data_IF_183611253332
#
_entry.id   IF_183611253332
#
_cell.length_a   1.000
_cell.length_b   1.000
_cell.length_c   1.000
_cell.angle_alpha   90.00
_cell.angle_beta   90.00
_cell.angle_gamma   90.00
#
_symmetry.space_group_name_H-M   'P 1'
#
loop_
_entity.id
_entity.type
_entity.pdbx_description
1 polymer ?
#
# COMPACT_ATOMS: atom_id res chain seq x y z
N UNK A 1 -56.45 -73.41 13.42
CA UNK A 1 -57.68 -72.52 12.59
C UNK A 1 -57.03 -71.22 11.79
N UNK A 2 -56.78 -70.43 10.90
CA UNK A 2 -56.39 -69.19 11.13
C UNK A 2 -55.36 -68.66 11.56
N UNK A 3 -54.56 -67.61 10.92
CA UNK A 3 -54.28 -67.02 10.31
C UNK A 3 -52.96 -66.60 9.84
N UNK A 4 -51.85 -66.83 8.58
CA UNK A 4 -52.18 -65.79 7.72
C UNK A 4 -52.07 -64.16 8.54
N UNK A 5 -51.07 -63.36 7.75
CA UNK A 5 -50.93 -61.62 7.72
C UNK A 5 -49.66 -61.51 8.82
N UNK A 6 -48.50 -61.02 8.32
CA UNK A 6 -48.17 -60.62 6.91
C UNK A 6 -46.75 -59.54 7.54
N UNK A 7 -45.81 -59.69 6.58
CA UNK A 7 -44.64 -59.68 6.07
C UNK A 7 -44.85 -57.70 6.01
N UNK A 8 -44.09 -56.78 7.55
CA UNK A 8 -44.24 -55.45 6.78
C UNK A 8 -42.67 -55.38 7.01
N UNK A 9 -42.29 -55.18 5.13
CA UNK A 9 -41.30 -54.38 5.14
C UNK A 9 -41.18 -53.03 5.22
N UNK A 10 -40.45 -52.30 5.92
CA UNK A 10 -40.36 -50.81 6.27
C UNK A 10 -38.99 -50.45 5.52
N UNK A 11 -39.59 -50.15 3.65
CA UNK A 11 -38.10 -49.39 3.19
C UNK A 11 -38.33 -47.97 3.50
N UNK A 12 -37.58 -47.68 4.64
CA UNK A 12 -36.53 -46.28 4.96
C UNK A 12 -35.91 -45.94 3.44
N UNK A 13 -36.35 -45.50 3.06
CA UNK A 13 -35.98 -44.38 1.66
C UNK A 13 -35.56 -42.97 2.82
N UNK A 14 -34.43 -42.92 3.46
CA UNK A 14 -33.76 -41.75 3.85
C UNK A 14 -33.27 -40.83 2.45
N UNK A 15 -33.86 -39.94 2.18
CA UNK A 15 -33.23 -39.07 1.23
C UNK A 15 -32.55 -38.03 1.85
N UNK A 16 -31.00 -38.26 2.07
CA UNK A 16 -30.65 -37.01 2.95
C UNK A 16 -30.09 -36.10 1.90
N UNK A 17 -31.03 -35.16 2.36
CA UNK A 17 -31.12 -33.41 2.01
C UNK A 17 -29.53 -33.14 1.70
N UNK A 18 -28.51 -33.33 0.87
CA UNK A 18 -27.25 -32.69 1.14
C UNK A 18 -27.64 -31.25 1.26
N UNK A 19 -27.47 -31.20 2.89
CA UNK A 19 -27.61 -29.43 3.15
C UNK A 19 -26.29 -29.25 2.44
N UNK A 20 -26.38 -28.81 1.70
CA UNK A 20 -25.36 -27.42 0.95
C UNK A 20 -24.48 -26.64 2.88
N UNK A 21 -24.20 -27.44 3.40
CA UNK A 21 -23.08 -26.50 4.36
C UNK A 21 -23.04 -25.45 3.17
N UNK A 22 -23.44 -24.19 2.67
CA UNK A 22 -22.99 -23.07 3.18
C UNK A 22 -21.44 -22.98 3.68
N UNK A 23 -20.87 -23.51 3.52
CA UNK A 23 -19.16 -23.60 4.32
C UNK A 23 -19.33 -22.01 4.11
N UNK A 24 -19.71 -21.16 5.04
CA UNK A 24 -19.53 -19.99 5.62
C UNK A 24 -18.29 -19.90 5.94
N UNK A 25 -16.94 -19.89 5.33
CA UNK A 25 -15.77 -19.30 5.63
C UNK A 25 -15.78 -18.15 6.99
N UNK A 26 -15.56 -18.95 7.73
CA UNK A 26 -15.36 -18.57 9.26
C UNK A 26 -14.09 -17.55 8.67
N UNK A 27 -14.64 -16.12 8.63
CA UNK A 27 -13.75 -15.18 8.67
C UNK A 27 -12.42 -15.25 9.89
N UNK A 28 -11.37 -16.04 9.30
CA UNK A 28 -10.17 -16.34 10.42
C UNK A 28 -9.96 -14.50 11.14
N UNK A 29 -10.23 -14.56 11.90
CA UNK A 29 -10.48 -12.63 13.06
C UNK A 29 -8.79 -12.72 12.93
N UNK A 30 -7.82 -13.85 12.49
CA UNK A 30 -6.54 -13.57 12.23
C UNK A 30 -5.88 -12.63 11.13
N UNK A 31 -6.65 -12.89 9.73
CA UNK A 31 -6.27 -12.00 8.71
C UNK A 31 -6.34 -10.75 8.83
N UNK A 32 -5.42 -10.05 8.33
CA UNK A 32 -5.30 -9.05 8.45
C UNK A 32 -5.97 -7.89 7.62
N UNK A 33 -6.69 -6.86 7.91
CA UNK A 33 -7.83 -5.97 7.43
C UNK A 33 -6.96 -5.72 6.35
N UNK A 34 -6.01 -5.03 6.27
CA UNK A 34 -5.24 -4.22 5.28
C UNK A 34 -4.46 -5.54 4.77
N UNK A 35 -4.73 -5.68 2.98
CA UNK A 35 -3.88 -6.78 2.59
C UNK A 35 -2.49 -6.07 2.00
N UNK A 36 -2.68 -4.99 1.27
CA UNK A 36 -2.27 -4.16 0.78
C UNK A 36 -2.66 -2.64 0.40
N UNK A 37 -1.78 -1.42 0.08
CA UNK A 37 -2.19 -0.31 -0.69
C UNK A 37 -0.80 0.14 -1.80
N UNK A 38 -1.54 1.01 -2.42
CA UNK A 38 -1.17 1.61 -3.18
C UNK A 38 -0.91 3.25 -3.30
N UNK A 39 0.54 3.85 -3.35
CA UNK A 39 0.78 5.32 -2.72
C UNK A 39 1.30 5.61 -4.55
N UNK A 40 0.41 6.44 -5.14
CA UNK A 40 0.63 7.21 -6.67
C UNK A 40 0.38 9.03 -6.34
N UNK A 41 1.78 9.74 -6.74
CA UNK A 41 1.40 10.96 -6.88
C UNK A 41 0.73 11.44 -8.39
N UNK A 42 -0.36 12.18 -8.32
CA UNK A 42 -1.13 12.59 -9.37
C UNK A 42 -0.37 13.84 -9.94
N UNK A 43 -1.27 14.32 -11.14
CA UNK A 43 -0.75 15.34 -11.99
C UNK A 43 -0.84 16.92 -11.34
N UNK A 44 -1.37 16.68 -10.51
CA UNK A 44 -1.81 18.20 -9.72
C UNK A 44 -1.33 17.84 -8.49
N UNK A 45 -0.21 17.37 -8.10
CA UNK A 45 0.71 17.27 -7.06
C UNK A 45 0.04 16.58 -5.91
N UNK A 46 -1.04 16.24 -5.55
CA UNK A 46 -1.98 15.34 -4.99
C UNK A 46 -1.64 13.96 -4.82
N UNK A 47 -1.77 13.11 -3.64
CA UNK A 47 -1.57 11.71 -3.63
C UNK A 47 -2.73 10.74 -3.44
N UNK A 48 -2.35 9.67 -4.43
CA UNK A 48 -3.57 8.86 -4.77
C UNK A 48 -3.28 7.82 -3.50
N UNK A 49 -3.99 7.45 -2.57
CA UNK A 49 -3.72 5.89 -2.01
C UNK A 49 -5.36 4.94 -2.43
N UNK A 50 -4.32 4.05 -2.58
CA UNK A 50 -5.28 2.85 -3.04
C UNK A 50 -5.29 1.72 -1.86
N UNK A 51 -6.33 1.58 -1.53
CA UNK A 51 -6.58 0.26 -0.31
C UNK A 51 -7.12 -1.02 -0.64
N UNK A 52 -6.19 -1.92 -0.65
CA UNK A 52 -6.97 -3.61 -0.43
C UNK A 52 -7.19 -3.97 0.75
N UNK A 53 -8.49 -4.43 0.67
CA UNK A 53 -8.77 -4.76 2.21
C UNK A 53 -9.69 -6.11 1.53
N UNK A 54 -9.43 -7.26 2.55
CA UNK A 54 -10.19 -8.26 2.59
C UNK A 54 -11.32 -8.79 2.75
N UNK A 55 -12.14 -9.65 2.08
CA UNK A 55 -13.74 -9.98 2.37
C UNK A 55 -14.17 -9.58 3.75
N UNK A 56 -15.27 -9.15 3.85
CA UNK A 56 -16.19 -8.41 5.42
C UNK A 56 -15.49 -7.30 6.00
N UNK A 57 -14.62 -6.29 5.10
CA UNK A 57 -13.67 -5.14 5.84
C UNK A 57 -14.04 -3.99 4.61
N UNK A 58 -14.52 -2.74 5.57
CA UNK A 58 -15.02 -1.56 4.92
C UNK A 58 -13.60 -1.04 5.19
N UNK A 59 -13.49 0.27 4.06
CA UNK A 59 -12.49 1.22 4.39
C UNK A 59 -13.18 2.83 4.49
N UNK A 60 -12.80 3.19 5.53
CA UNK A 60 -13.23 4.86 5.76
C UNK A 60 -12.14 5.70 6.07
N UNK A 61 -12.04 6.84 5.15
CA UNK A 61 -10.86 7.94 4.89
C UNK A 61 -11.36 9.44 5.80
N UNK A 62 -10.55 9.68 6.79
CA UNK A 62 -10.82 10.82 7.19
C UNK A 62 -9.42 11.69 6.90
N UNK A 63 -9.62 12.74 6.63
CA UNK A 63 -8.72 13.68 6.22
C UNK A 63 -8.43 14.77 7.93
N UNK A 64 -7.06 15.15 8.40
CA UNK A 64 -6.54 16.12 9.08
C UNK A 64 -5.24 16.78 8.62
N UNK A 65 -5.00 17.57 9.46
CA UNK A 65 -4.29 18.80 8.86
C UNK A 65 -2.39 18.26 9.48
N UNK A 66 -2.37 17.18 9.95
CA UNK A 66 -1.59 16.61 10.98
C UNK A 66 -1.02 15.39 10.15
N UNK A 67 -2.24 13.98 10.26
CA UNK A 67 -1.93 13.03 10.02
C UNK A 67 -3.53 12.45 9.63
N UNK A 68 -3.70 11.73 8.64
CA UNK A 68 -4.88 11.52 7.94
C UNK A 68 -4.95 9.66 8.59
N UNK A 69 -5.92 9.55 8.42
CA UNK A 69 -6.28 8.29 8.72
C UNK A 69 -7.20 7.36 7.90
N UNK A 70 -7.37 5.81 8.46
CA UNK A 70 -7.37 5.26 7.15
C UNK A 70 -8.44 4.55 8.00
N UNK A 71 -9.56 3.86 8.12
CA UNK A 71 -9.75 3.00 9.34
C UNK A 71 -10.76 2.13 8.38
N UNK A 72 -9.93 0.80 9.08
CA UNK A 72 -10.60 -0.23 8.51
C UNK A 72 -11.67 -0.83 9.74
N UNK A 73 -12.67 -1.03 8.97
CA UNK A 73 -13.97 -1.08 9.79
C UNK A 73 -14.50 -2.76 9.05
N UNK A 74 -15.02 -3.59 10.49
CA UNK A 74 -15.80 -4.45 10.03
C UNK A 74 -17.13 -4.51 9.39
N UNK A 75 -17.42 -4.95 8.08
CA UNK A 75 -18.61 -4.90 7.38
C UNK A 75 -19.15 -6.18 6.53
N UNK A 76 -19.48 -6.93 7.19
CA UNK A 76 -20.17 -8.03 6.77
C UNK A 76 -20.78 -8.33 5.32
N UNK A 77 -20.94 -7.17 4.61
CA UNK A 77 -22.30 -6.96 3.53
C UNK A 77 -20.92 -6.79 2.62
N UNK A 78 -19.94 -6.28 2.38
CA UNK A 78 -19.00 -5.70 1.51
C UNK A 78 -17.97 -6.81 1.28
N UNK A 79 -17.86 -7.15 -0.18
CA UNK A 79 -16.99 -8.03 -0.96
C UNK A 79 -15.80 -7.18 -0.49
N UNK A 80 -14.84 -7.99 -0.87
CA UNK A 80 -13.34 -7.80 -0.94
C UNK A 80 -13.30 -6.32 -2.28
N UNK A 81 -12.59 -5.60 -1.83
CA UNK A 81 -13.17 -4.51 -2.79
C UNK A 81 -11.58 -3.57 -2.31
N UNK A 82 -11.25 -2.59 -3.49
CA UNK A 82 -10.51 -1.45 -3.53
C UNK A 82 -10.79 0.14 -3.19
N UNK A 83 -10.63 0.92 -2.32
CA UNK A 83 -11.19 2.21 -2.54
C UNK A 83 -9.73 2.87 -2.64
N UNK A 84 -9.92 4.29 -3.28
CA UNK A 84 -9.30 5.39 -3.89
C UNK A 84 -9.79 6.65 -2.81
N UNK A 85 -8.68 7.24 -2.33
CA UNK A 85 -8.60 8.23 -1.99
C UNK A 85 -7.54 9.26 -2.14
N UNK A 86 -8.10 11.09 -2.80
CA UNK A 86 -6.56 11.38 -2.69
C UNK A 86 -6.68 12.43 -1.59
N UNK A 87 -5.27 12.35 -1.21
CA UNK A 87 -4.97 13.59 -0.26
C UNK A 87 -4.13 14.95 -1.23
N UNK A 88 -4.53 15.58 -0.83
CA UNK A 88 -3.69 17.08 -0.79
C UNK A 88 -2.09 17.11 -0.07
N UNK A 89 -1.07 17.44 -0.32
CA UNK A 89 -0.01 17.75 0.51
C UNK A 89 0.11 18.78 0.86
N UNK A 90 0.05 18.92 2.26
CA UNK A 90 0.24 19.97 3.47
C UNK A 90 1.33 20.02 3.90
N UNK A 91 1.78 21.43 3.90
CA UNK A 91 3.23 21.74 4.49
C UNK A 91 4.78 20.30 4.57
N UNK A 92 4.15 20.28 2.73
CA UNK A 92 5.59 19.12 2.30
C UNK A 92 5.17 17.81 2.67
N UNK A 93 4.08 17.44 3.21
CA UNK A 93 4.41 16.03 4.18
C UNK A 93 2.77 15.42 3.96
N UNK A 94 3.23 14.17 3.65
CA UNK A 94 1.58 13.29 3.61
C UNK A 94 1.65 12.32 4.82
N UNK A 95 1.04 12.55 5.64
CA UNK A 95 1.27 11.15 7.03
C UNK A 95 -0.38 10.75 6.85
N UNK A 96 -0.07 9.18 6.96
CA UNK A 96 -1.31 8.30 6.95
C UNK A 96 -0.75 7.56 7.98
N UNK A 97 -1.98 7.21 8.93
CA UNK A 97 -2.14 6.01 9.91
C UNK A 97 -3.52 4.71 9.42
N UNK A 98 -2.63 3.90 9.54
CA UNK A 98 -3.94 2.70 8.94
C UNK A 98 -4.45 2.09 10.81
N UNK A 99 -5.98 2.29 10.93
CA UNK A 99 -6.38 1.93 12.09
C UNK A 99 -7.57 0.57 11.76
N UNK A 100 -7.13 -0.72 12.34
CA UNK A 100 -7.86 -1.64 12.33
C UNK A 100 -8.83 -1.64 13.48
N UNK A 101 -9.76 -2.13 14.04
CA UNK A 101 -10.93 -2.03 15.06
C UNK A 101 -10.13 -3.51 16.05
N UNK A 102 -9.52 -4.33 15.49
CA UNK A 102 -8.63 -4.77 16.43
C UNK A 102 -7.43 -4.80 17.01
N UNK A 103 -7.11 -3.33 16.77
CA UNK A 103 -5.74 -2.36 17.31
C UNK A 103 -4.66 -3.09 17.40
N UNK A 104 -4.27 -4.06 17.16
CA UNK A 104 -3.21 -4.83 17.44
C UNK A 104 -2.17 -4.47 15.93
N UNK A 105 -2.46 -3.71 14.81
CA UNK A 105 -1.67 -3.37 13.96
C UNK A 105 -2.03 -2.16 13.53
N UNK A 106 -1.46 -1.21 13.79
CA UNK A 106 -1.31 0.03 13.24
C UNK A 106 -0.34 0.55 12.02
N UNK A 107 -0.08 0.07 10.56
CA UNK A 107 0.56 0.50 9.68
C UNK A 107 0.92 1.95 9.57
N UNK A 108 1.88 2.61 9.47
CA UNK A 108 2.13 4.14 9.08
C UNK A 108 3.20 4.13 7.81
N UNK A 109 2.02 5.19 6.91
CA UNK A 109 3.07 5.94 5.67
C UNK A 109 3.29 7.31 5.95
N UNK A 110 4.47 7.71 5.91
CA UNK A 110 5.13 9.09 5.67
C UNK A 110 5.63 9.36 4.38
N UNK A 111 5.43 10.52 4.05
CA UNK A 111 5.95 11.18 2.53
C UNK A 111 6.27 11.97 2.55
N UNK A 112 7.48 13.10 2.55
CA UNK A 112 8.17 13.82 2.46
C UNK A 112 8.48 14.30 0.75
N UNK A 113 7.75 16.06 0.48
CA UNK A 113 8.15 15.81 -0.90
C UNK A 113 8.09 17.49 -0.68
N UNK A 114 8.67 18.32 -1.93
CA UNK A 114 8.76 19.49 -1.95
C UNK A 114 7.83 19.75 -2.36
N UNK A 115 6.48 19.58 -2.87
CA UNK A 115 5.14 19.54 -3.74
C UNK A 115 4.72 20.64 -2.79
N UNK A 116 4.88 21.68 -3.05
CA UNK A 116 3.94 22.73 -1.99
C UNK A 116 2.55 23.16 -2.96
N UNK A 117 1.42 22.90 -3.08
CA UNK A 117 0.54 23.85 -3.66
C UNK A 117 0.91 25.03 -4.11
N UNK A 118 1.76 25.46 -4.87
CA UNK A 118 2.65 26.81 -4.97
C UNK A 118 1.46 27.10 -6.61
N UNK A 119 1.38 28.69 -6.39
CA UNK A 119 0.59 29.16 -7.67
C UNK A 119 0.35 28.32 -8.87
N UNK A 120 1.85 27.99 -9.06
CA UNK A 120 2.63 27.58 -9.72
C UNK A 120 2.25 26.06 -10.30
N UNK A 121 1.60 25.78 -11.24
CA UNK A 121 1.39 23.93 -11.08
C UNK A 121 2.47 23.23 -11.75
N UNK A 122 3.77 23.38 -11.49
CA UNK A 122 4.52 22.45 -11.53
C UNK A 122 4.98 21.51 -10.17
N UNK A 123 4.37 20.41 -10.97
CA UNK A 123 4.84 18.88 -10.30
C UNK A 123 6.46 18.54 -10.64
N UNK A 124 7.53 19.50 -10.59
CA UNK A 124 8.74 18.99 -10.77
C UNK A 124 9.51 18.03 -9.37
N UNK A 125 9.46 17.25 -9.78
CA UNK A 125 10.24 16.57 -8.87
C UNK A 125 11.92 16.35 -9.15
N UNK A 126 12.35 17.16 -10.10
CA UNK A 126 13.60 17.34 -10.25
C UNK A 126 14.31 16.67 -11.22
N UNK A 127 14.95 15.35 -11.05
CA UNK A 127 15.21 13.91 -11.89
C UNK A 127 14.33 13.15 -12.12
N UNK A 128 13.34 13.27 -11.61
CA UNK A 128 12.16 12.45 -11.36
C UNK A 128 10.87 12.28 -12.34
N UNK A 129 10.38 11.74 -13.01
CA UNK A 129 9.24 11.77 -13.44
C UNK A 129 8.13 11.67 -12.69
N UNK A 130 7.65 10.51 -11.77
CA UNK A 130 7.27 9.48 -11.56
C UNK A 130 7.20 8.30 -10.31
N UNK A 131 6.85 8.18 -9.17
CA UNK A 131 6.89 6.93 -8.74
C UNK A 131 5.50 6.53 -8.05
N UNK A 132 5.46 5.55 -7.76
CA UNK A 132 4.30 4.17 -7.26
C UNK A 132 5.26 3.49 -6.06
N UNK A 133 4.11 3.52 -4.68
CA UNK A 133 4.70 2.43 -3.93
C UNK A 133 3.15 1.03 -3.57
N UNK A 134 3.62 -0.10 -3.82
CA UNK A 134 3.20 -0.92 -3.35
C UNK A 134 3.30 -1.33 -2.14
N UNK A 135 2.59 -1.75 -1.25
CA UNK A 135 2.85 -2.47 0.06
C UNK A 135 2.53 -4.23 -0.02
N UNK A 136 3.29 -4.60 0.13
CA UNK A 136 2.94 -6.25 0.63
C UNK A 136 2.48 -6.91 2.17
N UNK A 137 1.70 -7.97 1.93
CA UNK A 137 1.59 -8.75 2.91
C UNK A 137 2.34 -9.13 4.28
N UNK A 138 3.85 -9.09 3.24
CA UNK A 138 5.15 -9.47 4.12
C UNK A 138 5.66 -8.47 4.81
N UNK A 139 4.47 -6.75 5.00
CA UNK A 139 5.48 -5.48 5.12
C UNK A 139 6.79 -5.01 4.53
N UNK A 140 6.79 -5.59 3.58
CA UNK A 140 7.75 -5.02 2.12
C UNK A 140 7.47 -4.40 1.25
N UNK A 141 7.94 -3.13 0.21
CA UNK A 141 7.53 -2.44 -0.01
C UNK A 141 8.02 -2.29 -1.88
N UNK A 142 7.34 -2.73 -3.06
CA UNK A 142 7.35 -2.30 -3.84
C UNK A 142 7.54 -0.88 -4.47
N UNK A 143 8.63 -0.36 -4.83
CA UNK A 143 8.85 0.86 -5.39
C UNK A 143 8.74 0.59 -7.15
N UNK A 144 7.82 1.15 -7.92
CA UNK A 144 8.35 1.71 -9.50
C UNK A 144 8.31 3.32 -9.41
N UNK A 145 9.25 3.52 -10.26
CA UNK A 145 9.16 5.05 -10.73
C UNK A 145 10.41 5.11 -12.00
N UNK A 146 10.13 6.57 -12.58
CA UNK A 146 10.40 6.64 -13.64
C UNK A 146 11.53 8.07 -13.65
N UNK A 147 12.24 8.05 -14.21
CA UNK A 147 13.43 8.90 -14.29
C UNK A 147 13.22 10.28 -15.57
N UNK A 148 14.04 11.23 -15.67
CA UNK A 148 14.22 12.11 -16.80
C UNK A 148 15.34 11.28 -17.26
N UNK A 149 15.19 11.18 -19.04
CA UNK A 149 15.82 11.17 -19.99
C UNK A 149 17.36 11.50 -19.73
N UNK A 150 18.28 10.41 -19.63
CA UNK A 150 19.97 10.63 -19.40
C UNK A 150 20.24 11.35 -17.94
N UNK A 151 19.18 10.75 -17.16
CA UNK A 151 19.05 10.25 -15.61
C UNK A 151 19.86 8.82 -15.65
N UNK A 152 21.44 8.89 -14.66
CA UNK A 152 21.79 7.45 -14.19
C UNK A 152 21.48 7.54 -12.90
N UNK A 153 20.60 5.95 -12.32
CA UNK A 153 20.40 5.89 -11.41
C UNK A 153 21.42 4.38 -10.89
N UNK A 154 21.45 4.86 -9.18
CA UNK A 154 22.48 3.69 -8.47
C UNK A 154 21.82 3.81 -7.27
N UNK A 155 21.29 2.69 -6.75
CA UNK A 155 20.93 2.08 -5.48
C UNK A 155 22.23 2.11 -4.40
N UNK A 156 21.99 2.09 -3.11
CA UNK A 156 22.67 2.40 -1.91
C UNK A 156 21.69 2.38 -1.05
N UNK A 157 22.93 1.64 0.23
CA UNK A 157 21.98 1.48 1.68
C UNK A 157 23.49 2.12 2.45
N UNK A 158 22.40 3.31 3.31
CA UNK A 158 23.10 4.48 4.15
C UNK A 158 23.04 3.60 5.71
N UNK A 159 23.97 2.56 5.88
CA UNK A 159 23.93 1.89 7.64
C UNK A 159 24.03 2.67 8.51
N UNK A 160 24.32 4.06 8.49
CA UNK A 160 24.56 5.18 9.58
C UNK A 160 23.07 5.62 9.74
N UNK A 161 22.30 6.03 8.74
CA UNK A 161 20.85 6.40 8.84
C UNK A 161 20.11 5.13 9.14
N UNK A 162 20.08 4.27 8.46
CA UNK A 162 19.52 2.46 8.23
C UNK A 162 18.36 3.45 7.18
N UNK A 163 18.81 3.43 6.12
CA UNK A 163 18.21 4.38 4.68
C UNK A 163 18.63 3.57 3.08
N UNK A 164 17.69 3.33 2.62
CA UNK A 164 17.70 2.57 1.59
C UNK A 164 18.06 3.93 0.42
N UNK A 165 18.96 4.21 -0.11
CA UNK A 165 19.29 5.85 -0.89
C UNK A 165 18.97 4.97 -2.26
N UNK A 166 18.03 5.83 -2.93
CA UNK A 166 18.44 5.89 -4.68
C UNK A 166 18.86 7.23 -5.50
N UNK A 167 20.26 6.98 -5.69
CA UNK A 167 21.02 8.03 -6.64
C UNK A 167 20.52 8.55 -7.75
N UNK A 168 20.22 9.50 -8.06
CA UNK A 168 19.66 9.97 -9.68
C UNK A 168 20.92 11.24 -9.74
N UNK A 169 21.54 10.83 -10.71
CA UNK A 169 22.42 11.57 -11.38
C UNK A 169 22.07 12.38 -12.98
N UNK A 170 22.57 13.03 -13.76
CA UNK A 170 22.48 13.67 -14.62
C UNK A 170 23.73 12.85 -15.20
N UNK A 171 22.87 12.20 -16.47
CA UNK A 171 24.13 11.69 -17.40
C UNK A 171 23.67 11.25 -18.53
N UNK A 172 23.93 12.86 -19.53
CA UNK A 172 23.11 12.21 -21.13
C UNK A 172 23.79 10.87 -21.50
N UNK A 173 24.13 9.91 -21.34
CA UNK A 173 24.16 8.59 -21.87
C UNK A 173 23.10 7.53 -21.13
N UNK A 174 22.99 8.00 -20.26
CA UNK A 174 21.75 7.29 -19.50
C UNK A 174 20.41 6.91 -20.61
N UNK A 175 20.23 5.99 -20.41
CA UNK A 175 19.21 5.50 -21.57
C UNK A 175 17.88 4.61 -21.06
N UNK A 176 18.09 4.17 -19.48
CA UNK A 176 16.88 3.58 -19.08
C UNK A 176 16.09 4.61 -18.12
N UNK A 177 14.88 4.63 -18.51
CA UNK A 177 13.75 5.80 -17.77
C UNK A 177 12.66 4.51 -16.81
N UNK A 178 12.89 3.74 -16.50
CA UNK A 178 11.81 2.69 -15.80
C UNK A 178 12.59 1.91 -14.82
N UNK A 179 12.33 1.81 -13.72
CA UNK A 179 13.13 0.99 -12.49
C UNK A 179 11.75 0.79 -11.79
N UNK A 180 12.36 -0.78 -11.17
CA UNK A 180 11.31 -1.21 -9.92
C UNK A 180 12.08 -2.34 -9.31
N UNK A 181 11.82 -1.84 -8.19
CA UNK A 181 12.98 -2.62 -6.78
C UNK A 181 11.84 -3.12 -5.63
N UNK A 182 11.62 -4.02 -5.24
CA UNK A 182 11.72 -4.29 -4.09
C UNK A 182 12.76 -4.13 -2.67
N UNK A 183 11.75 -3.30 -1.02
CA UNK A 183 12.81 -3.39 -0.29
C UNK A 183 12.09 -4.19 1.09
N UNK A 184 12.63 -4.76 1.41
CA UNK A 184 12.66 -5.46 2.55
C UNK A 184 12.52 -4.81 4.22
N UNK A 185 11.52 -4.66 5.01
CA UNK A 185 11.68 -4.31 6.47
C UNK A 185 13.03 -3.96 6.92
N UNK A 186 13.66 -3.31 7.43
CA UNK A 186 14.67 -3.37 8.68
C UNK A 186 14.37 -4.08 9.56
N UNK A 187 16.01 -4.50 10.54
CA UNK A 187 15.47 -5.05 11.52
C UNK A 187 14.33 -4.61 12.72
N UNK A 188 14.24 -3.33 12.56
CA UNK A 188 13.46 -2.55 13.66
C UNK A 188 11.77 -2.64 13.07
N UNK A 189 11.29 -3.24 11.70
CA UNK A 189 10.21 -3.12 11.50
C UNK A 189 10.04 -2.13 10.29
N UNK A 190 10.81 -0.95 10.56
CA UNK A 190 10.65 0.47 9.39
C UNK A 190 11.47 -0.29 8.07
N UNK A 191 10.81 0.60 7.48
CA UNK A 191 11.54 0.91 6.22
C UNK A 191 11.50 2.47 5.70
N UNK A 192 13.01 2.43 5.12
CA UNK A 192 12.95 4.26 5.07
C UNK A 192 13.75 4.30 3.03
N UNK A 193 13.14 5.20 2.31
CA UNK A 193 13.67 5.08 1.01
C UNK A 193 13.82 6.77 0.81
N UNK A 194 15.33 6.86 0.58
CA UNK A 194 15.14 8.52 0.19
C UNK A 194 15.85 8.29 -1.44
N UNK A 195 15.22 9.44 -2.09
CA UNK A 195 15.93 10.05 -3.56
C UNK A 195 16.26 11.09 -2.95
N UNK A 196 18.12 10.81 -3.51
CA UNK A 196 19.14 11.58 -3.31
C UNK A 196 19.39 12.23 -5.03
N UNK A 197 18.90 13.22 -5.22
CA UNK A 197 19.16 13.79 -6.39
C UNK A 197 20.35 14.89 -6.44
N UNK A 198 21.56 14.53 -7.71
CA UNK A 198 22.65 15.89 -8.19
C UNK A 198 22.06 16.70 -9.44
N UNK A 199 21.74 17.42 -9.23
CA UNK A 199 21.69 18.37 -10.75
C UNK A 199 23.17 19.37 -10.93
N UNK A 200 23.71 19.28 -12.53
CA UNK A 200 24.64 19.88 -12.47
C UNK A 200 25.71 21.32 -12.54
N UNK A 201 23.84 22.44 -11.89
CA UNK A 201 23.76 23.43 -11.33
C UNK A 201 23.65 23.16 -9.62
N UNK A 202 23.47 22.67 -8.88
CA UNK A 202 24.00 22.33 -7.70
C UNK A 202 25.37 21.75 -7.13
N UNK A 203 26.49 22.30 -7.40
CA UNK A 203 27.47 21.58 -7.05
C UNK A 203 27.64 21.99 -5.30
N UNK A 204 26.79 22.02 -4.54
CA UNK A 204 26.70 22.38 -3.13
C UNK A 204 25.54 21.59 -2.44
N UNK A 205 24.54 21.54 -2.64
CA UNK A 205 23.52 20.53 -1.87
C UNK A 205 22.51 19.32 -2.95
N UNK A 206 22.84 18.14 -2.35
CA UNK A 206 22.15 17.24 -3.16
C UNK A 206 20.30 17.37 -2.14
N UNK A 207 19.20 16.99 -3.02
CA UNK A 207 18.29 17.43 -2.72
C UNK A 207 17.66 15.80 -1.98
N UNK A 208 17.14 15.30 -1.20
CA UNK A 208 16.68 14.24 -0.83
C UNK A 208 15.34 14.05 -0.82
N UNK A 209 14.64 14.35 -1.82
CA UNK A 209 13.25 14.35 -1.98
C UNK A 209 13.09 13.16 -3.70
N UNK A 210 11.62 12.59 -3.19
CA UNK A 210 10.45 12.17 -2.64
C UNK A 210 11.25 11.33 -1.10
N UNK A 211 10.75 11.43 0.39
CA UNK A 211 11.26 10.62 1.28
C UNK A 211 10.23 9.91 1.60
N UNK A 212 10.03 8.53 1.65
CA UNK A 212 9.25 7.59 1.90
C UNK A 212 9.72 6.78 3.22
N UNK A 213 8.63 6.65 4.24
CA UNK A 213 8.62 6.40 5.61
C UNK A 213 7.98 5.19 6.12
N UNK A 214 7.66 4.13 5.52
CA UNK A 214 6.63 2.99 6.00
C UNK A 214 6.90 1.98 7.22
N UNK A 215 6.02 2.08 8.41
CA UNK A 215 5.85 0.88 8.99
C UNK A 215 4.92 0.47 9.41
N UNK A 216 5.13 -0.97 9.04
CA UNK A 216 4.04 -2.46 8.53
C UNK A 216 2.88 -2.83 9.67
#
# INVERSE_FOLDING_TARGET
MKHLLGLLTLLLMITSCSTEENINEQVNSNDRMLESFIVKKNADGSYALTTNVRDGVGTLFYDDAVENQVHLVVDNTTARNSKTHNYDVTDKHLNITFISEDENNQPKLSIEDDNTQSTSRTTDFGLLNTYAIVSNEDGSIQLDFEVKDGVDVSFGYNDNENVNDIYLVENANATNVSYSKNYAAEADGSLRIDFIQTTATSRETDTKKPRIVFIP
#
